data_IF_656468780362
#
_entry.id   IF_656468780362
#
_cell.length_a   1.000
_cell.length_b   1.000
_cell.length_c   1.000
_cell.angle_alpha   90.00
_cell.angle_beta   90.00
_cell.angle_gamma   90.00
#
_symmetry.space_group_name_H-M   'P 1'
#
loop_
_entity.id
_entity.type
_entity.pdbx_description
1 polymer ?
#
# COMPACT_ATOMS: atom_id res chain seq x y z
N UNK A 1 20.14 22.36 -6.07
CA UNK A 1 19.11 21.91 -6.11
C UNK A 1 18.52 21.02 -7.29
N UNK A 2 18.17 19.57 -7.01
CA UNK A 2 17.41 19.45 -7.38
C UNK A 2 17.21 17.70 -6.96
N UNK A 3 15.94 17.15 -6.94
CA UNK A 3 15.00 15.79 -6.63
C UNK A 3 15.81 14.65 -6.28
N UNK A 4 16.07 14.90 -4.59
CA UNK A 4 15.40 14.27 -3.58
C UNK A 4 13.71 13.97 -3.87
N UNK A 5 13.81 13.18 -5.46
CA UNK A 5 12.65 12.64 -5.63
C UNK A 5 12.29 11.27 -4.46
N UNK A 6 11.97 12.12 -2.86
CA UNK A 6 11.67 11.17 -1.98
C UNK A 6 10.52 10.28 -2.91
N UNK A 7 10.33 9.22 -3.15
CA UNK A 7 9.31 8.45 -4.09
C UNK A 7 7.84 8.88 -3.07
N UNK A 8 7.59 9.70 -3.08
CA UNK A 8 6.62 9.88 -2.52
C UNK A 8 5.51 8.67 -2.87
N UNK A 9 5.31 7.67 -2.25
CA UNK A 9 4.32 6.67 -2.49
C UNK A 9 2.94 7.05 -2.41
N UNK A 10 2.86 8.24 -3.62
CA UNK A 10 1.17 8.55 -3.41
C UNK A 10 0.54 7.99 -3.87
N UNK A 11 0.33 6.68 -3.59
CA UNK A 11 -1.46 5.96 -3.91
C UNK A 11 -2.66 6.58 -3.97
N UNK A 12 -3.96 6.83 -4.56
CA UNK A 12 -4.74 7.26 -3.83
C UNK A 12 -5.62 5.98 -3.54
N UNK A 13 -6.46 6.11 -2.64
CA UNK A 13 -7.31 4.92 -2.06
C UNK A 13 -8.36 4.52 -3.27
N UNK A 14 -8.42 3.71 -3.55
CA UNK A 14 -9.28 2.82 -4.60
C UNK A 14 -10.64 3.17 -3.93
N UNK A 15 -11.05 3.12 -2.57
CA UNK A 15 -12.36 3.48 -2.40
C UNK A 15 -13.09 5.16 -1.90
N UNK A 16 -12.13 5.67 -1.25
CA UNK A 16 -12.38 7.28 -1.43
C UNK A 16 -11.20 8.45 -1.82
N UNK A 17 -10.65 7.88 -3.02
CA UNK A 17 -9.47 8.56 -3.69
C UNK A 17 -9.07 9.89 -2.63
N UNK A 18 -8.48 9.25 -1.21
CA UNK A 18 -8.12 10.09 -0.42
C UNK A 18 -6.54 9.44 -0.38
N UNK A 19 -5.73 10.38 -0.36
CA UNK A 19 -4.11 10.12 -0.46
C UNK A 19 -3.67 8.95 0.65
N UNK A 20 -2.81 7.91 0.09
CA UNK A 20 -2.63 6.65 0.78
C UNK A 20 -1.03 7.14 1.45
N UNK A 21 -0.43 6.87 2.82
CA UNK A 21 0.16 6.80 3.55
C UNK A 21 1.53 5.56 3.33
N UNK A 22 2.93 5.66 3.32
CA UNK A 22 3.42 4.58 3.85
C UNK A 22 3.04 4.05 5.03
N UNK A 23 2.63 2.67 5.17
CA UNK A 23 2.67 2.02 6.32
C UNK A 23 3.94 1.33 6.46
N UNK A 24 3.76 0.26 5.95
CA UNK A 24 4.88 -0.67 5.78
C UNK A 24 5.86 -0.82 4.53
N UNK A 25 7.08 -0.89 5.00
CA UNK A 25 7.72 -1.51 3.11
C UNK A 25 9.01 -2.60 3.46
N UNK A 26 8.34 -3.41 2.77
CA UNK A 26 9.16 -4.90 3.28
C UNK A 26 10.26 -5.59 1.74
N UNK A 27 11.27 -4.96 1.82
CA UNK A 27 11.74 -4.97 0.48
C UNK A 27 12.73 -6.09 0.17
N UNK A 28 12.68 -7.00 1.62
CA UNK A 28 13.23 -8.80 1.11
C UNK A 28 12.31 -9.52 0.77
N UNK A 29 11.44 -9.12 0.73
CA UNK A 29 9.30 -9.85 0.23
C UNK A 29 9.33 -9.58 -0.77
N UNK A 30 9.62 -7.84 -1.35
CA UNK A 30 9.01 -7.01 -2.28
C UNK A 30 7.68 -6.88 -1.58
N UNK A 31 7.28 -6.17 -0.35
CA UNK A 31 5.63 -6.20 0.22
C UNK A 31 5.88 -4.38 0.28
N UNK A 32 4.78 -3.95 -0.24
CA UNK A 32 5.14 -2.78 0.25
C UNK A 32 3.12 -2.36 1.48
N UNK A 33 2.66 -1.97 1.99
CA UNK A 33 1.57 -1.28 2.79
C UNK A 33 1.42 -0.32 2.38
N UNK A 34 0.59 0.42 1.84
CA UNK A 34 -0.38 1.73 2.27
C UNK A 34 -1.68 1.96 3.20
N UNK A 35 -1.36 3.14 3.91
CA UNK A 35 -2.65 3.12 4.35
C UNK A 35 -3.60 4.00 4.45
N UNK A 36 -4.75 4.19 3.87
CA UNK A 36 -5.60 5.75 3.94
C UNK A 36 -5.85 6.24 4.69
N UNK A 37 -5.32 7.51 4.81
CA UNK A 37 -5.42 8.40 6.13
C UNK A 37 -6.81 8.72 6.00
N UNK A 38 -7.88 8.95 5.52
CA UNK A 38 -9.39 8.82 5.98
C UNK A 38 -10.02 7.97 6.22
N UNK A 39 -9.81 6.47 5.50
CA UNK A 39 -11.10 5.52 5.15
C UNK A 39 -10.05 4.64 6.05
N UNK A 40 -8.88 4.61 6.56
CA UNK A 40 -8.21 3.65 7.29
C UNK A 40 -8.11 2.06 6.14
N UNK A 41 -8.13 1.96 5.22
CA UNK A 41 -7.81 1.00 4.23
C UNK A 41 -6.81 0.67 4.22
N UNK A 42 -6.08 -0.51 4.22
CA UNK A 42 -4.63 -1.08 3.69
C UNK A 42 -4.67 -1.49 2.35
N UNK A 43 -3.68 -1.11 1.31
CA UNK A 43 -3.66 -1.21 -0.03
C UNK A 43 -1.92 -2.06 0.31
N UNK A 44 -2.14 -3.04 -0.20
CA UNK A 44 -0.87 -3.84 -0.16
C UNK A 44 -0.66 -4.26 -1.55
N UNK A 45 0.73 -3.52 -1.74
CA UNK A 45 1.26 -4.17 -3.00
C UNK A 45 2.26 -5.15 -3.25
N UNK A 46 2.35 -5.34 -3.85
CA UNK A 46 3.43 -6.80 -4.19
C UNK A 46 4.42 -6.50 -5.32
N UNK A 47 5.34 -6.63 -5.40
CA UNK A 47 6.40 -6.05 -6.30
C UNK A 47 6.75 -7.91 -6.85
N UNK A 48 6.05 -7.64 -8.30
CA UNK A 48 6.02 -8.94 -8.95
C UNK A 48 7.87 -8.96 -9.64
N UNK A 49 8.13 -10.00 -10.71
CA UNK A 49 9.17 -10.27 -10.99
C UNK A 49 9.63 -9.53 -11.75
N UNK A 50 9.16 -8.58 -12.57
CA UNK A 50 9.67 -7.37 -13.15
C UNK A 50 9.80 -6.03 -12.57
N UNK A 51 9.90 -6.82 -11.28
CA UNK A 51 10.40 -4.89 -10.60
C UNK A 51 8.78 -3.85 -10.20
N UNK A 52 7.72 -4.22 -10.88
CA UNK A 52 6.52 -3.17 -11.05
C UNK A 52 5.77 -4.31 -10.02
N UNK A 53 5.37 -2.94 -9.15
CA UNK A 53 4.10 -2.72 -7.88
C UNK A 53 2.78 -3.23 -8.45
N UNK A 54 2.25 -4.61 -7.76
CA UNK A 54 0.82 -4.34 -7.90
C UNK A 54 -0.02 -4.35 -7.08
N UNK A 55 -1.13 -3.39 -7.60
CA UNK A 55 -1.88 -3.79 -5.81
C UNK A 55 -2.51 -5.38 -5.91
N UNK A 56 -2.20 -6.10 -5.24
CA UNK A 56 -2.24 -7.65 -4.66
C UNK A 56 -3.99 -7.51 -3.62
N UNK A 57 -4.16 -6.73 -2.92
CA UNK A 57 -5.17 -6.41 -1.49
C UNK A 57 -5.46 -5.26 -1.49
N UNK A 58 -6.92 -4.83 -1.13
CA UNK A 58 -7.30 -3.54 -0.51
C UNK A 58 -8.22 -3.97 0.41
N UNK A 59 -8.54 -3.70 1.93
CA UNK A 59 -9.05 -3.80 2.61
C UNK A 59 -9.00 -3.42 4.05
N UNK A 60 -9.80 -3.49 4.95
CA UNK A 60 -9.58 -2.74 6.33
C UNK A 60 -9.06 -4.30 7.06
N UNK A 61 -7.77 -3.82 7.97
CA UNK A 61 -7.14 -4.81 8.89
C UNK A 61 -8.10 -5.83 9.73
N UNK A 62 -9.67 -5.34 9.90
CA UNK A 62 -10.67 -6.44 10.42
C UNK A 62 -10.71 -7.18 9.50
N UNK A 63 -11.11 -6.99 7.92
CA UNK A 63 -11.47 -8.03 6.76
C UNK A 63 -10.25 -8.85 6.49
N UNK A 64 -9.36 -8.63 6.84
CA UNK A 64 -7.80 -9.40 6.61
C UNK A 64 -7.79 -10.45 7.44
N UNK A 65 -8.11 -9.78 9.09
CA UNK A 65 -7.59 -11.14 9.77
C UNK A 65 -8.75 -12.05 10.36
N UNK A 66 -9.98 -11.77 9.78
CA UNK A 66 -10.79 -12.35 9.47
C UNK A 66 -11.19 -14.11 9.05
N UNK A 67 -10.13 -14.18 8.77
CA UNK A 67 -10.06 -15.36 8.05
C UNK A 67 -8.85 -16.67 8.26
N UNK A 68 -9.78 -16.68 9.91
CA UNK A 68 -9.66 -17.60 10.92
C UNK A 68 -10.56 -18.08 11.41
N UNK A 69 -11.17 -19.31 10.76
CA UNK A 69 -12.45 -20.26 11.14
C UNK A 69 -12.78 -21.04 10.26
#
# INVERSE_FOLDING_TARGET
MNEKAGKTYAGKCVDCGASLELYEIDFKKGRRIMQCTRCGLYHFYKKGFFGKWKLVKAGRVSDLWRKSK
#
